data_IF_510574906812
#
_entry.id   IF_510574906812
#
_cell.length_a   1.000
_cell.length_b   1.000
_cell.length_c   1.000
_cell.angle_alpha   90.00
_cell.angle_beta   90.00
_cell.angle_gamma   90.00
#
_symmetry.space_group_name_H-M   'P 1'
#
loop_
_entity.id
_entity.type
_entity.pdbx_description
1 polymer ?
#
# COMPACT_ATOMS: atom_id res chain seq x y z
N UNK A 1 25.08 30.96 3.87
CA UNK A 1 24.46 31.22 5.17
C UNK A 1 25.90 31.16 5.70
N UNK A 2 26.64 32.91 6.47
CA UNK A 2 27.45 32.56 7.41
C UNK A 2 27.60 32.33 8.19
N UNK A 3 28.36 31.97 9.30
CA UNK A 3 28.31 31.59 10.53
C UNK A 3 27.81 32.18 11.64
N UNK A 4 28.17 33.43 11.09
CA UNK A 4 28.03 34.74 12.12
C UNK A 4 26.45 35.44 12.71
N UNK A 5 25.46 34.82 11.30
CA UNK A 5 23.80 35.15 12.27
C UNK A 5 23.38 33.91 12.98
N UNK A 6 23.90 33.12 13.34
CA UNK A 6 23.77 32.10 14.52
C UNK A 6 24.09 32.23 15.83
N UNK A 7 25.09 32.90 15.90
CA UNK A 7 25.42 33.94 17.28
C UNK A 7 24.85 34.16 18.11
N UNK A 8 23.67 34.49 17.92
CA UNK A 8 22.25 35.56 18.57
C UNK A 8 21.20 34.72 19.19
N UNK A 9 21.37 33.82 19.12
CA UNK A 9 20.08 32.66 20.54
C UNK A 9 20.63 32.61 21.79
N UNK A 10 19.94 33.45 22.39
CA UNK A 10 20.78 33.05 24.25
C UNK A 10 20.29 32.08 24.68
N UNK A 11 21.48 31.21 24.74
CA UNK A 11 21.13 29.78 25.09
C UNK A 11 21.24 29.74 26.57
N UNK A 12 20.73 29.54 27.30
CA UNK A 12 20.35 29.34 28.65
C UNK A 12 20.88 28.01 29.35
N UNK A 13 21.67 27.80 29.63
CA UNK A 13 22.22 26.66 29.96
C UNK A 13 21.57 25.81 31.18
N UNK A 14 21.98 26.57 32.14
CA UNK A 14 21.14 26.78 33.51
C UNK A 14 19.71 26.24 33.62
N UNK A 15 19.14 27.03 32.97
CA UNK A 15 17.60 26.98 32.93
C UNK A 15 17.20 25.29 32.06
N UNK A 16 18.03 25.05 31.44
CA UNK A 16 17.58 24.15 30.30
C UNK A 16 18.15 22.70 30.67
N UNK A 17 19.28 22.83 31.59
CA UNK A 17 19.59 21.80 32.65
C UNK A 17 18.45 21.28 33.70
N UNK A 18 18.22 22.35 34.24
CA UNK A 18 17.22 22.42 35.02
C UNK A 18 15.85 21.72 34.27
N UNK A 19 14.99 22.23 33.61
CA UNK A 19 14.43 21.68 32.70
C UNK A 19 14.54 20.31 32.12
N UNK A 20 15.40 20.01 31.86
CA UNK A 20 15.42 18.94 31.51
C UNK A 20 15.31 17.68 32.48
N UNK A 21 16.46 17.84 33.99
CA UNK A 21 16.40 17.24 35.21
C UNK A 21 14.95 17.26 35.19
N UNK A 22 14.22 18.21 35.36
CA UNK A 22 12.67 17.67 35.97
C UNK A 22 11.88 17.46 35.19
N UNK A 23 12.05 17.43 33.18
CA UNK A 23 11.27 16.71 32.50
C UNK A 23 11.50 15.14 32.26
N UNK A 24 12.58 15.13 32.34
CA UNK A 24 13.11 14.14 31.89
C UNK A 24 13.95 13.33 33.01
N UNK A 25 13.53 13.57 34.21
CA UNK A 25 14.36 12.73 35.27
C UNK A 25 15.34 11.59 35.05
N UNK A 26 14.24 10.74 33.80
CA UNK A 26 14.83 9.22 33.66
C UNK A 26 15.69 9.15 32.29
N UNK A 27 16.32 10.44 32.09
CA UNK A 27 16.52 10.36 30.31
C UNK A 27 15.79 11.17 29.58
N UNK A 28 16.10 10.91 27.91
CA UNK A 28 15.32 11.03 26.79
C UNK A 28 14.32 9.20 26.79
N UNK A 29 13.28 9.15 26.51
CA UNK A 29 13.11 8.00 25.86
C UNK A 29 13.46 7.55 24.38
N UNK A 30 13.38 6.22 23.88
CA UNK A 30 13.68 5.92 22.89
C UNK A 30 12.43 6.15 22.21
N UNK A 31 13.10 6.45 20.80
CA UNK A 31 11.85 7.02 20.02
C UNK A 31 10.50 5.85 19.91
N UNK A 32 9.22 6.41 20.02
CA UNK A 32 7.87 5.71 19.85
C UNK A 32 7.03 6.50 18.96
N UNK A 33 5.78 5.96 18.37
CA UNK A 33 4.47 6.47 17.64
C UNK A 33 3.56 5.87 17.47
N UNK A 34 2.56 6.03 17.71
CA UNK A 34 1.66 5.28 17.19
C UNK A 34 1.04 5.89 15.84
N UNK A 35 1.92 6.36 14.93
CA UNK A 35 1.36 7.28 13.64
C UNK A 35 1.77 6.00 12.68
N UNK A 36 1.43 5.35 11.39
CA UNK A 36 1.71 4.44 11.16
C UNK A 36 2.32 4.88 9.21
N UNK A 37 2.33 5.92 9.51
CA UNK A 37 3.07 6.94 8.33
C UNK A 37 4.52 6.93 8.64
N UNK A 38 5.10 6.62 10.35
CA UNK A 38 6.44 7.04 10.29
C UNK A 38 6.61 5.41 10.24
N UNK A 39 8.78 5.74 10.12
CA UNK A 39 9.52 4.17 10.11
C UNK A 39 9.31 3.10 11.24
N UNK A 40 9.75 3.78 12.19
CA UNK A 40 9.37 3.37 13.54
C UNK A 40 7.86 3.02 14.47
N UNK A 41 7.19 2.81 13.26
CA UNK A 41 5.61 2.86 14.26
C UNK A 41 5.57 1.12 14.44
N UNK A 42 5.44 0.66 15.70
CA UNK A 42 5.35 -0.54 15.91
C UNK A 42 4.39 -1.55 15.40
N UNK A 43 3.42 -1.21 14.38
CA UNK A 43 2.46 -1.85 13.77
C UNK A 43 1.43 -2.38 14.55
N UNK A 44 1.22 -2.08 15.53
CA UNK A 44 -0.36 -3.05 16.45
C UNK A 44 -1.42 -2.04 15.66
N UNK A 45 -2.50 -2.70 15.53
CA UNK A 45 -3.96 -1.84 15.36
C UNK A 45 -4.53 -0.99 16.00
N UNK A 46 -4.27 -1.24 17.49
CA UNK A 46 -5.11 -0.40 18.19
C UNK A 46 -4.45 -0.13 19.76
N UNK A 47 -3.28 -0.66 20.11
CA UNK A 47 -2.44 -0.23 21.15
C UNK A 47 -1.67 0.82 20.95
N UNK A 48 -1.72 1.59 22.31
CA UNK A 48 -0.94 2.64 21.96
C UNK A 48 0.85 2.98 23.10
N UNK A 49 1.85 3.87 22.75
CA UNK A 49 2.58 3.76 23.73
C UNK A 49 2.50 5.97 23.88
N UNK A 50 2.31 6.11 24.84
CA UNK A 50 2.00 7.62 25.54
C UNK A 50 3.12 7.96 26.26
N UNK A 51 3.67 9.34 26.65
CA UNK A 51 3.92 9.56 27.30
C UNK A 51 3.56 9.77 28.89
N UNK A 52 3.84 9.36 29.86
CA UNK A 52 3.00 9.74 31.12
C UNK A 52 4.27 10.82 31.97
N UNK A 53 2.69 11.41 32.69
CA UNK A 53 2.96 12.86 33.41
C UNK A 53 3.84 12.23 34.67
N UNK A 54 3.02 11.17 35.42
CA UNK A 54 3.23 10.49 36.50
C UNK A 54 4.42 9.99 36.71
N UNK A 55 5.00 9.14 35.56
CA UNK A 55 6.09 8.24 35.92
C UNK A 55 7.77 8.92 35.32
N UNK A 56 7.30 10.23 34.47
CA UNK A 56 8.11 11.31 33.64
C UNK A 56 8.86 9.72 32.77
N UNK A 57 8.11 8.90 32.40
CA UNK A 57 8.72 8.09 31.21
C UNK A 57 7.22 7.35 29.71
N UNK A 58 7.87 6.34 28.86
CA UNK A 58 6.51 5.91 28.51
C UNK A 58 5.93 5.22 28.92
N UNK A 59 5.03 4.82 28.68
CA UNK A 59 3.66 3.90 28.93
C UNK A 59 2.89 2.96 28.12
N UNK A 60 2.37 2.25 28.25
CA UNK A 60 0.87 1.82 27.58
C UNK A 60 -0.10 2.97 27.61
N UNK A 61 -0.57 3.11 26.47
CA UNK A 61 -1.93 3.92 26.58
C UNK A 61 -3.39 3.34 26.72
N UNK A 62 -4.30 3.91 26.40
CA UNK A 62 -5.49 2.96 26.32
C UNK A 62 -5.65 2.79 24.61
N UNK A 63 -6.63 1.62 24.60
CA UNK A 63 -6.76 1.15 23.15
C UNK A 63 -6.91 2.49 22.06
N UNK A 64 -6.10 2.75 21.31
CA UNK A 64 -6.90 3.39 19.99
C UNK A 64 -8.25 3.66 19.52
N UNK A 65 -8.70 4.00 19.22
CA UNK A 65 -9.70 4.24 17.93
C UNK A 65 -9.97 4.94 16.97
N UNK A 66 -8.87 5.85 16.54
CA UNK A 66 -9.05 6.73 15.60
C UNK A 66 -8.86 6.01 13.93
N UNK A 67 -9.02 6.88 13.53
CA UNK A 67 -9.04 6.20 11.58
C UNK A 67 -8.09 5.58 11.04
N UNK A 68 -6.66 5.61 11.95
CA UNK A 68 -6.06 4.61 11.35
C UNK A 68 -5.90 3.61 11.65
N UNK A 69 -6.66 3.07 12.61
CA UNK A 69 -7.17 1.55 13.40
C UNK A 69 -7.32 0.90 12.14
N UNK A 70 -8.53 1.49 11.67
CA UNK A 70 -9.29 0.46 10.37
C UNK A 70 -7.82 0.46 8.97
N UNK A 71 -7.11 1.07 9.09
CA UNK A 71 -6.02 1.10 7.78
C UNK A 71 -5.08 0.06 8.46
N UNK A 72 -4.79 0.24 9.42
CA UNK A 72 -3.30 -0.63 9.92
C UNK A 72 -3.67 -2.25 10.00
N UNK A 73 -5.00 -2.21 10.59
CA UNK A 73 -5.74 -3.75 10.20
C UNK A 73 -5.85 -4.30 8.77
N UNK A 74 -6.15 -3.31 7.89
CA UNK A 74 -6.50 -3.85 6.37
C UNK A 74 -5.32 -4.28 6.19
N UNK A 75 -4.32 -3.44 6.48
CA UNK A 75 -2.88 -3.95 5.76
C UNK A 75 -1.98 -5.41 6.65
N UNK A 76 -2.73 -5.29 7.90
CA UNK A 76 -2.00 -6.20 8.33
C UNK A 76 -2.79 -7.68 7.77
N UNK A 77 -4.25 -7.39 7.65
CA UNK A 77 -4.93 -8.72 6.75
C UNK A 77 -4.47 -8.73 5.33
N UNK A 78 -4.01 -7.71 4.91
CA UNK A 78 -3.15 -8.24 3.41
C UNK A 78 -1.76 -8.71 4.07
N UNK A 79 -1.41 -9.14 5.24
CA UNK A 79 -0.15 -9.54 5.45
C UNK A 79 1.15 -8.36 5.37
N UNK A 80 0.60 -7.26 5.15
CA UNK A 80 1.88 -6.04 4.99
C UNK A 80 2.04 -6.17 6.75
N UNK A 81 3.80 -5.89 6.70
CA UNK A 81 4.68 -5.73 8.49
C UNK A 81 5.41 -4.23 8.01
N UNK A 82 5.17 -3.46 9.43
CA UNK A 82 5.73 -2.17 9.47
C UNK A 82 6.94 -2.89 9.39
N UNK A 83 8.33 -1.63 8.65
CA UNK A 83 9.39 -1.66 9.26
C UNK A 83 10.01 -2.23 10.46
N UNK A 84 9.26 -1.56 11.99
CA UNK A 84 10.14 -1.98 13.00
C UNK A 84 9.87 -3.48 13.41
N UNK A 85 9.30 -4.43 12.74
CA UNK A 85 8.52 -5.63 12.81
C UNK A 85 9.71 -6.58 12.35
N UNK A 86 10.19 -6.00 11.62
CA UNK A 86 11.32 -6.52 10.62
C UNK A 86 13.12 -6.47 11.06
N UNK A 87 13.05 -5.21 11.69
CA UNK A 87 14.43 -4.76 11.69
C UNK A 87 14.42 -4.83 13.35
N UNK A 88 15.00 -6.09 13.57
CA UNK A 88 15.44 -6.19 15.29
C UNK A 88 16.25 -5.40 15.82
N UNK A 89 17.67 -4.48 15.20
CA UNK A 89 18.12 -3.63 15.92
C UNK A 89 17.49 -2.17 15.91
N UNK A 90 16.29 -2.02 15.67
CA UNK A 90 15.62 -0.10 15.31
C UNK A 90 15.31 0.01 16.53
N UNK A 91 16.14 1.10 17.19
CA UNK A 91 15.84 1.74 18.42
C UNK A 91 14.75 2.25 18.66
N UNK A 92 13.86 1.70 19.41
CA UNK A 92 12.29 2.07 20.01
C UNK A 92 12.55 2.03 20.86
N UNK A 93 11.35 2.43 21.90
CA UNK A 93 10.78 2.19 23.65
C UNK A 93 10.59 1.15 23.99
N UNK A 94 10.21 0.46 24.83
CA UNK A 94 10.36 -0.89 25.11
C UNK A 94 8.95 -1.11 24.87
N UNK A 95 8.10 -0.09 25.38
CA UNK A 95 6.81 -0.66 25.40
C UNK A 95 6.59 -1.00 23.90
N UNK A 96 6.84 0.37 22.57
CA UNK A 96 6.90 0.09 21.48
C UNK A 96 7.57 -1.49 21.34
N UNK A 97 8.66 -1.74 21.51
CA UNK A 97 9.36 -3.51 21.41
C UNK A 97 8.46 -4.37 21.65
N UNK A 98 7.67 -4.05 22.80
CA UNK A 98 6.54 -4.97 23.62
C UNK A 98 5.31 -5.25 22.60
N UNK A 99 5.12 -4.03 21.86
CA UNK A 99 4.19 -3.88 21.03
C UNK A 99 4.30 -4.41 19.69
N UNK A 100 5.21 -4.49 19.13
CA UNK A 100 5.96 -5.01 17.96
C UNK A 100 5.94 -7.01 18.05
N UNK A 101 6.36 -7.24 19.33
CA UNK A 101 6.58 -8.53 19.53
C UNK A 101 5.05 -9.16 19.55
N UNK A 102 4.09 -8.32 20.26
CA UNK A 102 2.57 -8.72 20.36
C UNK A 102 1.95 -8.53 18.95
N UNK A 103 2.34 -8.18 18.12
CA UNK A 103 1.89 -8.03 16.26
C UNK A 103 2.17 -9.41 15.99
N UNK A 104 2.82 -10.91 16.62
CA UNK A 104 2.94 -12.40 16.70
C UNK A 104 1.56 -12.87 16.31
N UNK A 105 1.08 -12.41 17.29
CA UNK A 105 -0.15 -12.58 17.53
C UNK A 105 -1.38 -12.56 16.96
N UNK A 106 -1.02 -11.67 15.73
CA UNK A 106 -2.00 -11.43 14.83
C UNK A 106 -1.72 -11.90 13.42
N UNK A 107 -0.34 -12.66 13.50
CA UNK A 107 -0.06 -13.16 12.12
C UNK A 107 -0.84 -14.13 11.45
N UNK A 108 -1.45 -14.93 12.11
CA UNK A 108 -2.42 -15.71 11.69
C UNK A 108 -4.01 -15.47 11.27
N UNK A 109 -4.13 -13.98 11.12
CA UNK A 109 -4.82 -13.36 10.41
C UNK A 109 -4.26 -12.88 8.75
N UNK A 110 -3.65 -12.85 8.95
CA UNK A 110 -2.48 -12.27 7.63
C UNK A 110 -2.87 -13.11 6.36
N UNK A 111 -3.21 -12.48 5.40
CA UNK A 111 -3.60 -13.29 3.90
C UNK A 111 -2.27 -14.15 3.49
N UNK A 112 -1.91 -14.47 2.96
CA UNK A 112 -0.85 -16.01 2.45
C UNK A 112 -0.54 -15.29 1.29
N UNK A 113 -0.56 -14.89 0.22
CA UNK A 113 -0.55 -14.73 -1.24
C UNK A 113 -1.01 -13.06 -1.13
N UNK A 114 -2.10 -12.56 0.09
CA UNK A 114 -1.77 -10.76 -0.35
C UNK A 114 -3.32 -10.13 -1.31
N UNK A 115 -3.77 -11.29 -1.58
CA UNK A 115 -5.07 -10.44 -2.05
C UNK A 115 -6.29 -11.46 -1.39
N UNK A 116 -7.08 -10.34 -0.87
CA UNK A 116 -8.36 -10.50 -0.19
C UNK A 116 -10.23 -10.01 -0.99
N UNK A 117 -10.56 -10.80 -1.42
CA UNK A 117 -11.47 -10.40 -1.61
C UNK A 117 -13.09 -9.56 -0.84
N UNK A 118 -13.38 -8.51 -1.12
CA UNK A 118 -13.94 -8.04 -0.53
C UNK A 118 -15.63 -8.81 -0.56
N UNK A 119 -16.28 -9.42 -1.12
CA UNK A 119 -17.32 -10.29 -1.02
C UNK A 119 -16.67 -11.63 -0.79
N UNK A 120 -17.09 -12.63 -0.21
CA UNK A 120 -16.94 -14.02 0.28
C UNK A 120 -17.05 -14.49 -1.27
N UNK A 121 -15.57 -15.13 -1.42
CA UNK A 121 -14.78 -16.06 -2.60
C UNK A 121 -13.89 -16.93 -2.15
N UNK A 122 -14.38 -17.95 -3.07
CA UNK A 122 -13.36 -19.73 -3.35
C UNK A 122 -13.76 -19.83 -1.51
N UNK A 123 -14.99 -20.07 -1.23
CA UNK A 123 -15.42 -20.06 0.24
C UNK A 123 -14.09 -19.65 1.85
N UNK A 124 -13.60 -18.93 1.04
CA UNK A 124 -13.30 -17.68 2.33
C UNK A 124 -14.21 -17.26 2.53
N UNK A 125 -14.34 -16.18 3.78
CA UNK A 125 -14.97 -15.51 4.78
C UNK A 125 -14.64 -14.24 3.90
N UNK A 126 -15.76 -13.17 4.06
CA UNK A 126 -15.72 -11.77 3.02
C UNK A 126 -14.76 -11.28 3.64
N UNK A 127 -14.11 -10.01 3.30
CA UNK A 127 -12.76 -9.27 3.87
C UNK A 127 -13.48 -8.46 5.04
N UNK A 128 -15.14 -7.93 4.96
CA UNK A 128 -15.31 -7.95 6.35
C UNK A 128 -15.19 -8.71 7.81
N UNK A 129 -15.77 -9.67 7.55
CA UNK A 129 -15.66 -10.97 8.40
C UNK A 129 -13.88 -11.26 8.72
N UNK A 130 -13.15 -11.15 7.87
CA UNK A 130 -12.24 -11.39 8.59
C UNK A 130 -11.47 -10.59 9.21
N UNK A 131 -11.98 -8.84 8.62
CA UNK A 131 -11.60 -7.88 9.72
C UNK A 131 -11.88 -7.95 10.61
N UNK A 132 -13.14 -7.59 11.44
CA UNK A 132 -13.64 -8.26 12.50
C UNK A 132 -13.04 -9.20 13.50
N UNK A 133 -12.78 -9.95 12.69
CA UNK A 133 -11.79 -11.40 13.55
C UNK A 133 -10.39 -10.85 13.85
N UNK A 134 -9.69 -10.40 13.31
CA UNK A 134 -8.43 -9.48 13.03
C UNK A 134 -8.65 -8.31 14.52
N UNK A 135 -9.35 -7.64 14.40
CA UNK A 135 -10.13 -6.35 15.40
C UNK A 135 -10.57 -7.27 16.61
N UNK A 136 -11.09 -7.89 16.88
CA UNK A 136 -11.56 -8.93 17.84
C UNK A 136 -10.15 -8.95 18.71
N UNK A 137 -9.48 -10.21 17.99
CA UNK A 137 -8.02 -10.64 18.56
C UNK A 137 -7.21 -9.22 19.14
N UNK A 138 -7.27 -8.29 17.97
CA UNK A 138 -6.21 -7.38 18.90
C UNK A 138 -6.46 -6.34 19.66
N UNK A 139 -8.03 -6.17 20.06
CA UNK A 139 -8.94 -5.18 21.17
C UNK A 139 -8.93 -6.74 22.13
N UNK A 140 -8.94 -7.64 22.07
CA UNK A 140 -9.33 -8.50 23.04
C UNK A 140 -10.46 -8.64 23.62
N UNK A 141 -10.91 -8.19 25.55
CA UNK A 141 -11.73 -8.14 26.11
C UNK A 141 -12.47 -6.66 25.77
N UNK A 142 -11.73 -5.97 24.68
CA UNK A 142 -11.85 -4.47 24.80
C UNK A 142 -13.12 -4.77 23.27
N UNK A 143 -13.15 -5.71 22.69
CA UNK A 143 -13.83 -5.66 21.28
C UNK A 143 -15.56 -5.74 21.70
N UNK A 144 -15.98 -5.19 21.13
CA UNK A 144 -17.49 -5.53 21.19
C UNK A 144 -18.04 -4.64 20.16
N UNK A 145 -19.08 -4.68 20.13
CA UNK A 145 -20.10 -3.50 18.94
C UNK A 145 -20.15 -2.51 18.97
N UNK A 146 -20.08 -1.63 20.48
CA UNK A 146 -20.19 -0.05 20.80
C UNK A 146 -18.37 0.11 20.10
N UNK A 147 -17.42 -0.72 19.98
CA UNK A 147 -15.98 0.12 19.49
C UNK A 147 -16.02 -0.44 18.10
N UNK A 148 -16.66 -1.15 17.38
CA UNK A 148 -16.77 -1.28 16.12
C UNK A 148 -17.71 0.11 15.30
N UNK A 149 -18.91 0.63 16.26
CA UNK A 149 -19.37 1.96 15.93
C UNK A 149 -18.25 3.34 15.74
N UNK A 150 -17.76 3.09 16.80
CA UNK A 150 -16.83 3.90 16.84
C UNK A 150 -15.73 4.12 16.37
N UNK A 151 -15.29 3.04 16.13
CA UNK A 151 -14.25 2.70 14.59
C UNK A 151 -14.51 3.22 13.32
N UNK A 152 -16.08 3.03 13.04
CA UNK A 152 -16.55 3.41 12.07
C UNK A 152 -16.82 4.82 11.37
N UNK A 153 -17.58 5.59 13.17
CA UNK A 153 -17.58 7.09 13.45
C UNK A 153 -16.20 7.73 12.93
N UNK A 154 -15.47 7.67 13.62
CA UNK A 154 -14.16 7.86 13.49
C UNK A 154 -13.21 8.07 12.21
N UNK A 155 -13.83 6.92 11.57
CA UNK A 155 -13.41 6.52 9.93
C UNK A 155 -14.53 7.31 8.64
N UNK A 156 -15.37 8.28 9.37
CA UNK A 156 -16.45 9.22 8.42
C UNK A 156 -17.40 8.13 7.45
N UNK A 157 -17.98 7.54 8.50
CA UNK A 157 -18.60 5.91 8.11
C UNK A 157 -19.43 5.72 9.31
N UNK A 158 -20.42 6.80 9.93
CA UNK A 158 -21.09 6.06 11.10
C UNK A 158 -22.55 5.66 10.19
N UNK A 159 -23.05 4.41 11.49
CA UNK A 159 -24.59 3.77 10.93
C UNK A 159 -24.42 3.10 9.78
N UNK A 160 -23.26 2.97 9.50
CA UNK A 160 -22.86 1.58 8.16
C UNK A 160 -22.26 0.90 8.38
N UNK A 161 -21.96 -0.38 7.31
CA UNK A 161 -20.98 -1.82 7.98
C UNK A 161 -20.01 -1.54 7.27
N UNK A 162 -19.08 -2.39 8.02
CA UNK A 162 -17.74 -2.59 7.78
C UNK A 162 -17.53 -2.71 5.89
N UNK A 163 -18.37 -3.09 5.17
CA UNK A 163 -18.13 -3.77 4.09
C UNK A 163 -18.19 -2.83 3.34
N UNK A 164 -19.21 -1.95 3.32
CA UNK A 164 -19.39 -0.70 3.47
C UNK A 164 -18.52 0.31 2.86
N UNK A 165 -17.72 0.15 4.59
CA UNK A 165 -16.34 0.73 4.29
C UNK A 165 -15.39 0.53 3.60
N UNK A 166 -14.82 -0.40 3.22
CA UNK A 166 -13.89 -1.09 2.33
C UNK A 166 -14.66 -0.64 1.15
N UNK A 167 -15.91 -1.02 0.41
CA UNK A 167 -16.69 -0.67 -0.98
C UNK A 167 -15.88 0.80 -0.95
N UNK A 168 -16.69 1.72 -0.06
CA UNK A 168 -16.46 2.88 -0.16
C UNK A 168 -15.95 4.25 -0.12
N UNK A 169 -15.16 3.84 1.06
CA UNK A 169 -14.27 5.03 2.11
C UNK A 169 -12.48 4.28 1.79
N UNK A 170 -12.40 3.25 2.11
CA UNK A 170 -11.42 2.57 2.61
C UNK A 170 -9.86 2.88 1.39
N UNK A 171 -9.63 3.10 0.35
CA UNK A 171 -8.90 3.06 -0.67
C UNK A 171 -8.63 4.72 -0.82
N UNK A 172 -10.07 5.82 -0.54
CA UNK A 172 -9.72 7.07 -0.42
C UNK A 172 -8.80 7.56 0.62
N UNK A 173 -9.62 6.78 1.70
CA UNK A 173 -8.74 7.36 2.69
C UNK A 173 -7.00 6.62 3.16
N UNK A 174 -6.62 5.63 2.64
CA UNK A 174 -5.34 4.98 2.39
C UNK A 174 -4.58 5.44 1.36
N UNK A 175 -5.41 6.01 0.86
CA UNK A 175 -4.40 7.63 -0.47
C UNK A 175 -4.23 8.65 -0.03
N UNK A 176 -5.18 8.90 1.07
CA UNK A 176 -4.86 10.26 2.05
C UNK A 176 -3.91 10.32 3.13
N UNK A 177 -4.06 8.77 3.67
CA UNK A 177 -3.30 8.74 4.63
C UNK A 177 -1.57 8.61 4.70
N UNK A 178 -1.62 7.39 3.40
CA UNK A 178 -0.58 7.40 2.86
C UNK A 178 0.35 8.33 1.46
N UNK A 179 -0.07 9.93 1.66
CA UNK A 179 0.43 10.93 0.84
C UNK A 179 0.32 10.48 -0.35
N UNK A 180 -0.78 10.11 -0.69
CA UNK A 180 -0.72 9.43 -2.50
C UNK A 180 -0.09 8.37 -2.74
N UNK A 181 0.70 8.08 -1.91
CA UNK A 181 1.31 6.63 -1.90
C UNK A 181 0.33 5.36 -1.34
N UNK A 182 -0.68 4.77 -1.46
CA UNK A 182 -1.27 3.47 -1.08
C UNK A 182 -0.13 2.23 -1.41
N UNK A 183 -0.29 1.30 -0.63
CA UNK A 183 -0.33 0.16 -0.92
C UNK A 183 -0.43 -1.16 -0.54
N UNK A 184 -2.01 -0.57 -0.04
CA UNK A 184 -2.84 -1.77 -0.33
C UNK A 184 -4.38 -1.16 -1.25
N UNK A 185 -3.76 -1.49 -2.53
CA UNK A 185 -4.93 -1.44 -4.20
C UNK A 185 -5.93 -1.86 -3.66
N UNK A 186 -6.66 -1.28 -4.57
CA UNK A 186 -8.46 -1.83 -4.09
C UNK A 186 -8.47 -1.57 -5.90
N UNK A 187 -8.44 -3.09 -6.22
CA UNK A 187 -9.42 -3.16 -7.69
C UNK A 187 -10.16 -3.48 -7.49
N UNK A 188 -11.23 -3.51 -8.84
CA UNK A 188 -12.89 -3.43 -8.94
C UNK A 188 -13.25 -3.27 -10.06
N UNK A 189 -14.38 -3.85 -10.35
CA UNK A 189 -15.07 -3.97 -12.20
C UNK A 189 -15.71 -2.70 -12.31
N UNK A 190 -16.02 -1.97 -11.34
CA UNK A 190 -16.85 -0.84 -11.53
C UNK A 190 -18.03 -0.77 -10.92
N UNK A 191 -18.85 -2.13 -10.83
CA UNK A 191 -20.02 -2.58 -10.27
C UNK A 191 -20.03 -2.08 -8.29
N UNK A 192 -21.17 -2.00 -7.66
CA UNK A 192 -21.32 -1.62 -6.12
C UNK A 192 -21.25 -3.02 -5.94
N UNK A 193 -22.00 -3.76 -6.45
CA UNK A 193 -22.47 -5.58 -5.98
C UNK A 193 -21.59 -6.45 -6.81
N UNK A 194 -19.93 -6.01 -7.93
CA UNK A 194 -19.27 -6.63 -8.42
C UNK A 194 -18.13 -7.16 -7.65
N UNK A 195 -17.29 -7.62 -8.68
CA UNK A 195 -15.40 -8.10 -8.04
C UNK A 195 -15.00 -6.69 -7.59
N UNK A 196 -14.75 -7.19 -6.52
CA UNK A 196 -13.88 -5.92 -5.64
C UNK A 196 -12.76 -6.78 -4.59
N UNK A 197 -11.62 -6.11 -5.18
CA UNK A 197 -10.27 -7.03 -4.12
C UNK A 197 -9.12 -5.99 -3.75
N UNK A 198 -9.15 -6.17 -2.20
CA UNK A 198 -7.76 -5.66 -1.67
C UNK A 198 -6.08 -6.03 -2.75
N UNK A 199 -5.24 -5.58 -2.57
CA UNK A 199 -4.05 -6.25 -2.73
C UNK A 199 -3.26 -5.81 -1.90
N UNK A 200 -2.24 -6.03 -1.79
CA UNK A 200 -0.59 -6.27 -1.03
C UNK A 200 0.32 -5.84 -2.42
N UNK A 201 0.87 -4.68 -3.00
CA UNK A 201 1.27 -4.38 -3.86
C UNK A 201 2.49 -4.35 -3.35
N UNK A 202 3.12 -4.79 -2.00
CA UNK A 202 4.39 -5.46 -2.18
C UNK A 202 4.62 -7.08 -2.00
N UNK A 203 3.03 -7.89 -1.81
CA UNK A 203 3.19 -8.97 -2.98
C UNK A 203 2.91 -9.45 -4.02
N UNK A 204 2.28 -8.34 -4.58
CA UNK A 204 1.43 -8.12 -6.03
C UNK A 204 2.81 -8.71 -7.20
N UNK A 205 4.01 -9.72 -7.34
CA UNK A 205 4.63 -9.59 -8.08
C UNK A 205 3.93 -10.39 -9.52
N UNK A 206 4.39 -10.57 -11.04
CA UNK A 206 3.68 -11.21 -11.78
C UNK A 206 3.25 -12.43 -11.80
N UNK A 207 3.19 -13.56 -11.30
CA UNK A 207 2.47 -14.15 -10.52
C UNK A 207 1.57 -14.75 -9.46
N UNK A 208 1.17 -13.71 -8.59
CA UNK A 208 0.29 -13.03 -8.01
C UNK A 208 -0.51 -12.59 -8.93
N UNK A 209 -0.36 -11.47 -9.74
CA UNK A 209 -0.99 -11.33 -10.30
C UNK A 209 -1.96 -11.91 -11.87
N UNK A 210 -1.12 -12.92 -11.72
CA UNK A 210 -1.86 -14.05 -12.67
C UNK A 210 -2.65 -14.92 -12.07
N UNK A 211 -2.53 -15.08 -10.90
CA UNK A 211 -3.17 -15.43 -9.78
C UNK A 211 -4.69 -14.96 -9.53
N UNK A 212 -4.60 -13.66 -9.46
CA UNK A 212 -5.47 -12.51 -9.63
C UNK A 212 -6.39 -12.97 -10.63
N UNK A 213 -6.19 -12.81 -11.29
CA UNK A 213 -6.50 -12.62 -13.40
C UNK A 213 -7.04 -13.94 -13.22
N UNK A 214 -6.27 -14.74 -13.10
CA UNK A 214 -6.91 -16.21 -13.67
C UNK A 214 -7.39 -17.18 -12.78
N UNK A 215 -7.51 -16.97 -11.49
CA UNK A 215 -7.98 -17.76 -10.25
C UNK A 215 -9.22 -16.70 -9.39
N UNK A 216 -8.78 -16.08 -9.21
CA UNK A 216 -10.02 -15.01 -8.26
C UNK A 216 -11.04 -14.20 -9.07
N UNK A 217 -10.44 -13.95 -10.02
CA UNK A 217 -11.17 -12.82 -11.03
C UNK A 217 -12.23 -14.05 -12.01
N UNK A 218 -11.41 -15.16 -12.52
CA UNK A 218 -11.89 -16.38 -13.13
C UNK A 218 -12.75 -17.10 -12.76
N UNK A 219 -12.72 -17.79 -11.38
CA UNK A 219 -13.80 -18.04 -10.39
C UNK A 219 -15.03 -17.28 -10.49
N UNK A 220 -14.62 -15.56 -10.04
CA UNK A 220 -15.99 -14.80 -10.00
C UNK A 220 -16.41 -15.04 -11.51
N UNK A 221 -16.06 -14.70 -12.38
CA UNK A 221 -16.61 -14.74 -14.32
C UNK A 221 -17.45 -15.98 -14.28
N UNK A 222 -16.49 -17.34 -14.17
CA UNK A 222 -17.08 -18.52 -14.09
C UNK A 222 -18.79 -18.22 -13.03
N UNK A 223 -18.75 -18.19 -11.63
CA UNK A 223 -19.90 -17.96 -11.27
C UNK A 223 -21.05 -17.07 -11.93
N UNK A 224 -20.73 -15.81 -12.17
CA UNK A 224 -21.33 -15.10 -12.69
C UNK A 224 -22.10 -15.45 -13.95
N UNK A 225 -21.55 -15.98 -15.07
CA UNK A 225 -21.71 -16.81 -16.32
C UNK A 225 -22.82 -18.17 -15.54
N UNK A 226 -22.44 -18.56 -14.77
CA UNK A 226 -23.96 -19.68 -14.02
C UNK A 226 -25.28 -18.80 -13.24
N UNK A 227 -24.77 -17.54 -13.00
CA UNK A 227 -26.19 -16.56 -12.56
C UNK A 227 -26.85 -16.23 -13.76
N UNK A 228 -25.71 -16.08 -15.05
CA UNK A 228 -26.74 -15.67 -15.95
C UNK A 228 -27.43 -16.48 -16.86
N UNK A 229 -26.93 -17.55 -16.64
CA UNK A 229 -28.06 -19.05 -17.15
C UNK A 229 -29.42 -19.52 -16.70
N UNK A 230 -28.86 -19.09 -15.55
CA UNK A 230 -30.13 -19.53 -14.13
C UNK A 230 -31.15 -18.38 -14.19
N UNK A 231 -31.02 -17.03 -15.40
CA UNK A 231 -31.82 -16.16 -15.17
C UNK A 231 -32.07 -14.96 -13.78
N UNK A 232 -30.63 -15.02 -12.78
CA UNK A 232 -30.60 -13.90 -12.01
C UNK A 232 -30.19 -12.59 -12.41
N UNK A 233 -31.19 -11.81 -12.09
CA UNK A 233 -31.31 -10.94 -11.87
C UNK A 233 -29.83 -9.69 -11.81
N UNK A 234 -29.55 -8.99 -13.29
CA UNK A 234 -28.49 -8.40 -12.45
C UNK A 234 -27.23 -9.00 -13.19
N UNK A 235 -26.95 -10.42 -13.65
CA UNK A 235 -25.63 -11.32 -13.76
C UNK A 235 -25.05 -10.80 -14.71
N UNK A 236 -25.93 -10.56 -15.91
CA UNK A 236 -24.94 -9.92 -17.02
C UNK A 236 -24.23 -9.30 -16.98
N UNK A 237 -25.20 -7.80 -16.21
CA UNK A 237 -23.99 -6.66 -16.44
C UNK A 237 -22.89 -7.15 -15.23
N UNK A 238 -22.69 -8.29 -14.44
CA UNK A 238 -21.87 -8.37 -13.67
C UNK A 238 -20.90 -9.09 -14.07
N UNK A 239 -21.44 -9.99 -14.72
CA UNK A 239 -20.14 -10.97 -16.08
C UNK A 239 -19.92 -10.03 -17.03
N UNK A 240 -20.53 -9.28 -17.80
CA UNK A 240 -19.53 -8.14 -18.63
C UNK A 240 -18.94 -7.15 -18.03
N UNK A 241 -18.78 -6.49 -16.97
CA UNK A 241 -17.95 -5.59 -16.09
C UNK A 241 -16.53 -6.55 -15.59
N UNK A 242 -16.86 -8.01 -15.04
CA UNK A 242 -15.87 -8.83 -14.87
C UNK A 242 -14.80 -9.41 -15.89
N UNK A 243 -15.18 -9.72 -16.88
CA UNK A 243 -14.98 -9.79 -18.13
C UNK A 243 -14.07 -8.79 -19.08
N UNK A 244 -14.86 -7.56 -18.68
CA UNK A 244 -13.80 -6.55 -19.48
C UNK A 244 -12.78 -5.87 -17.91
N UNK A 245 -12.90 -6.59 -17.07
CA UNK A 245 -11.69 -5.86 -15.55
C UNK A 245 -10.66 -7.18 -16.00
N UNK A 246 -10.99 -8.21 -16.29
CA UNK A 246 -10.12 -9.03 -17.05
C UNK A 246 -9.07 -8.65 -18.28
N UNK A 247 -9.97 -8.35 -19.02
CA UNK A 247 -9.06 -7.80 -20.20
C UNK A 247 -8.18 -6.57 -20.09
N UNK A 248 -8.77 -5.62 -18.93
CA UNK A 248 -7.56 -4.42 -18.25
C UNK A 248 -6.42 -5.59 -17.48
N UNK A 249 -6.48 -6.28 -16.93
CA UNK A 249 -5.33 -6.74 -16.59
C UNK A 249 -4.51 -7.70 -17.28
N UNK A 250 -4.87 -8.42 -18.11
CA UNK A 250 -3.98 -9.02 -18.86
C UNK A 250 -3.40 -7.71 -19.40
N UNK A 251 -3.78 -6.52 -20.16
CA UNK A 251 -2.70 -5.13 -20.47
C UNK A 251 -2.02 -4.93 -19.90
N UNK A 252 -2.05 -4.91 -18.47
CA UNK A 252 -1.08 -4.54 -17.51
C UNK A 252 -0.43 -5.80 -16.98
N UNK A 253 -0.42 -6.83 -17.30
CA UNK A 253 0.16 -8.04 -17.50
C UNK A 253 1.24 -8.52 -18.17
N UNK A 254 0.91 -7.84 -19.36
CA UNK A 254 1.17 -7.62 -21.08
C UNK A 254 2.58 -6.90 -20.71
N UNK A 255 2.05 -5.32 -20.60
CA UNK A 255 2.83 -4.26 -20.36
C UNK A 255 3.11 -3.41 -21.48
N UNK A 256 2.75 -3.68 -22.48
CA UNK A 256 3.01 -2.99 -23.67
C UNK A 256 2.01 -1.37 -23.25
N UNK A 257 2.90 -0.68 -24.24
CA UNK A 257 2.60 0.77 -23.97
C UNK A 257 1.05 1.29 -24.73
N UNK A 258 0.54 1.84 -23.65
CA UNK A 258 1.12 2.84 -22.56
C UNK A 258 0.72 2.06 -21.06
N UNK A 259 0.87 0.50 -21.07
CA UNK A 259 0.69 -0.33 -19.68
C UNK A 259 1.90 -0.36 -18.77
N UNK A 260 3.05 -0.44 -19.58
CA UNK A 260 4.29 -0.34 -19.56
C UNK A 260 4.58 0.24 -18.02
N UNK A 261 5.86 0.08 -17.56
CA UNK A 261 6.42 0.53 -16.15
C UNK A 261 7.63 1.24 -16.29
N UNK A 262 7.44 2.44 -16.78
CA UNK A 262 8.66 3.30 -17.12
C UNK A 262 9.76 4.02 -15.87
N UNK A 263 10.84 3.32 -15.86
CA UNK A 263 11.92 3.90 -14.50
C UNK A 263 12.69 4.88 -14.96
N UNK A 264 12.48 6.03 -15.01
CA UNK A 264 13.62 7.25 -15.60
C UNK A 264 14.92 6.49 -14.89
N UNK A 265 15.82 5.89 -13.84
CA UNK A 265 16.81 6.08 -13.24
C UNK A 265 17.26 4.71 -14.02
N UNK A 266 16.54 3.97 -14.66
CA UNK A 266 17.34 2.94 -14.72
C UNK A 266 17.43 2.84 -16.94
N UNK A 267 18.52 2.40 -17.11
CA UNK A 267 18.66 2.19 -18.26
C UNK A 267 17.77 1.65 -19.15
N UNK A 268 17.83 1.29 -20.50
CA UNK A 268 16.81 0.83 -21.31
C UNK A 268 16.73 -1.11 -21.03
N UNK A 269 17.76 -1.80 -20.55
CA UNK A 269 17.91 -2.80 -20.45
C UNK A 269 17.69 -3.37 -18.90
N UNK A 270 17.45 -2.68 -18.24
CA UNK A 270 17.11 -2.60 -16.68
C UNK A 270 15.44 -2.18 -16.62
N UNK A 271 14.80 -1.67 -17.94
CA UNK A 271 13.40 -1.76 -17.68
C UNK A 271 12.48 -2.79 -16.96
N UNK A 272 11.37 -2.83 -16.38
CA UNK A 272 10.65 -4.23 -16.46
C UNK A 272 10.28 -4.31 -17.94
N UNK A 273 10.20 -5.52 -18.07
CA UNK A 273 9.29 -6.12 -18.97
C UNK A 273 8.25 -6.95 -18.37
N UNK A 274 6.77 -6.50 -19.40
CA UNK A 274 5.17 -7.30 -18.32
C UNK A 274 5.39 -6.51 -17.00
N UNK A 275 4.34 -7.17 -16.53
CA UNK A 275 4.52 -6.81 -14.96
C UNK A 275 5.06 -7.37 -14.30
N UNK A 276 6.47 -6.83 -13.98
CA UNK A 276 7.65 -7.26 -13.00
C UNK A 276 8.16 -5.92 -12.49
N UNK A 277 7.30 -5.52 -11.48
CA UNK A 277 8.07 -4.14 -10.83
C UNK A 277 8.68 -4.26 -9.50
N UNK A 278 10.11 -3.70 -9.62
CA UNK A 278 11.19 -3.56 -8.66
C UNK A 278 9.99 -2.49 -7.43
N UNK A 279 9.93 -3.22 -6.64
CA UNK A 279 8.97 -2.48 -5.34
C UNK A 279 10.04 -1.29 -4.55
N UNK A 280 11.60 -1.45 -4.98
CA UNK A 280 12.29 -0.41 -4.26
C UNK A 280 12.43 1.10 -5.73
N UNK A 281 11.77 0.87 -6.73
CA UNK A 281 11.19 1.78 -7.58
C UNK A 281 10.10 2.78 -7.23
N UNK A 282 9.45 2.66 -6.20
CA UNK A 282 8.19 3.11 -5.26
C UNK A 282 6.96 3.44 -5.88
N UNK A 283 5.72 2.88 -5.01
CA UNK A 283 4.48 2.54 -5.60
C UNK A 283 3.97 4.06 -6.74
N UNK A 284 5.17 5.16 -6.45
CA UNK A 284 4.48 6.21 -7.98
C UNK A 284 4.40 5.78 -9.27
N UNK A 285 5.44 5.08 -9.28
CA UNK A 285 5.53 4.32 -11.04
C UNK A 285 5.19 2.92 -11.16
N UNK A 286 4.99 2.47 -10.23
CA UNK A 286 4.58 1.17 -10.29
C UNK A 286 2.74 1.10 -10.38
N UNK A 287 2.38 2.21 -9.60
CA UNK A 287 0.99 1.73 -9.75
C UNK A 287 0.16 2.55 -10.93
N UNK A 288 1.41 2.72 -12.11
CA UNK A 288 0.83 4.12 -12.96
C UNK A 288 0.15 2.78 -13.84
N UNK A 289 0.23 1.55 -14.45
CA UNK A 289 -0.16 0.59 -15.00
C UNK A 289 -1.86 0.33 -15.00
N UNK A 290 -1.95 0.01 -13.41
CA UNK A 290 -3.53 0.22 -13.11
C UNK A 290 -4.13 1.11 -13.25
N UNK A 291 -3.42 2.72 -13.43
CA UNK A 291 -3.93 3.79 -13.38
C UNK A 291 -3.98 4.36 -15.51
N UNK A 292 -3.63 3.69 -16.07
CA UNK A 292 -3.39 3.91 -17.51
C UNK A 292 -4.40 3.59 -18.25
N UNK A 293 -4.92 2.29 -17.81
CA UNK A 293 -5.54 1.06 -18.30
C UNK A 293 -7.39 1.99 -18.54
N UNK A 294 -7.65 1.64 -19.46
CA UNK A 294 -9.55 2.25 -19.38
C UNK A 294 -10.04 1.91 -18.21
N UNK A 295 -10.81 3.36 -17.90
CA UNK A 295 -11.54 3.57 -16.40
C UNK A 295 -12.70 2.58 -16.64
N UNK A 296 -12.89 1.66 -15.16
CA UNK A 296 -13.93 0.79 -14.74
C UNK A 296 -14.93 1.94 -14.78
N UNK A 297 -14.44 2.79 -13.52
CA UNK A 297 -15.64 3.79 -13.01
C UNK A 297 -15.06 5.03 -13.05
N UNK A 298 -14.20 4.98 -11.94
CA UNK A 298 -13.44 6.83 -11.58
C UNK A 298 -12.57 7.18 -13.08
N UNK A 299 -13.05 8.39 -13.15
CA UNK A 299 -12.22 8.99 -14.74
C UNK A 299 -10.66 8.73 -13.71
N UNK A 300 -9.97 8.53 -14.65
CA UNK A 300 -8.12 8.70 -14.23
C UNK A 300 -8.10 7.92 -13.62
N UNK A 301 -8.74 6.81 -13.06
CA UNK A 301 -8.57 5.89 -12.15
C UNK A 301 -8.07 4.14 -12.71
N UNK A 302 -8.45 4.15 -13.59
CA UNK A 302 -8.44 2.85 -14.40
C UNK A 302 -9.25 1.31 -13.90
N UNK A 303 -8.18 0.98 -12.92
CA UNK A 303 -8.97 -0.06 -12.82
C UNK A 303 -9.15 0.17 -11.18
N UNK A 304 -8.52 1.06 -10.30
CA UNK A 304 -8.77 1.48 -9.09
C UNK A 304 -9.81 1.83 -8.61
N UNK A 305 -10.09 1.78 -7.52
CA UNK A 305 -11.34 2.33 -6.88
C UNK A 305 -11.69 3.82 -6.68
N UNK A 306 -10.28 4.43 -6.45
CA UNK A 306 -10.14 5.75 -6.25
C UNK A 306 -8.62 6.26 -7.27
N UNK A 307 -8.70 7.76 -7.49
CA UNK A 307 -7.31 8.08 -8.21
C UNK A 307 -6.58 8.66 -7.33
N UNK A 308 -5.42 7.69 -7.23
CA UNK A 308 -4.67 8.34 -6.22
C UNK A 308 -3.57 10.01 -7.08
N UNK A 309 -3.51 11.16 -6.69
CA UNK A 309 -3.10 12.55 -6.94
C UNK A 309 -1.66 12.83 -7.35
N UNK A 310 -1.79 11.56 -8.23
CA UNK A 310 0.06 11.42 -8.99
C UNK A 310 0.35 12.70 -9.60
N UNK A 311 1.07 13.81 -9.87
CA UNK A 311 1.26 14.18 -11.00
C UNK A 311 2.10 13.20 -11.81
N UNK A 312 1.95 13.17 -13.25
CA UNK A 312 2.72 11.85 -14.02
C UNK A 312 3.65 13.03 -15.13
N UNK A 313 3.15 14.28 -14.83
CA UNK A 313 4.33 15.37 -16.06
C UNK A 313 5.76 15.33 -15.50
N UNK A 314 6.43 16.28 -16.30
CA UNK A 314 7.58 16.88 -15.51
C UNK A 314 7.87 16.82 -14.23
N UNK A 315 8.78 16.19 -13.30
CA UNK A 315 9.01 16.31 -11.95
C UNK A 315 10.03 17.68 -11.72
N UNK A 316 10.28 18.47 -10.82
CA UNK A 316 10.78 19.14 -10.73
C UNK A 316 12.46 18.69 -10.16
N UNK A 317 13.48 19.81 -10.90
CA UNK A 317 14.87 19.72 -11.31
C UNK A 317 15.31 18.88 -12.43
N UNK A 318 16.45 18.78 -12.92
CA UNK A 318 17.33 18.33 -13.66
C UNK A 318 17.84 16.91 -13.26
N UNK A 319 18.11 16.55 -14.42
CA UNK A 319 19.40 14.91 -14.37
C UNK A 319 20.51 14.76 -14.67
N UNK A 320 21.39 14.56 -14.35
CA UNK A 320 22.72 14.28 -14.14
C UNK A 320 23.16 14.17 -15.68
N UNK A 321 24.22 14.40 -16.43
CA UNK A 321 24.56 13.76 -17.87
C UNK A 321 24.79 12.65 -18.04
N UNK A 322 24.77 11.65 -16.82
CA UNK A 322 25.04 10.54 -16.54
C UNK A 322 23.97 9.86 -16.34
N UNK A 323 22.82 9.99 -16.18
CA UNK A 323 21.23 9.76 -16.42
C UNK A 323 21.40 8.85 -17.47
N UNK A 324 19.97 7.61 -17.82
CA UNK A 324 20.49 7.05 -18.77
C UNK A 324 19.45 7.69 -20.22
N UNK A 325 18.24 8.35 -19.66
CA UNK A 325 17.48 9.15 -20.39
C UNK A 325 17.71 10.67 -20.32
N UNK A 326 19.01 11.15 -20.43
CA UNK A 326 19.63 12.51 -20.27
C UNK A 326 19.92 13.02 -22.21
N UNK A 327 19.88 12.08 -22.74
CA UNK A 327 19.86 12.18 -24.06
C UNK A 327 18.73 12.60 -24.46
N UNK A 328 17.73 11.94 -24.38
CA UNK A 328 16.71 12.09 -24.95
C UNK A 328 15.52 13.10 -24.84
N UNK A 329 15.67 13.71 -23.22
CA UNK A 329 15.21 14.55 -22.37
C UNK A 329 15.86 15.86 -22.50
N UNK A 330 17.24 15.76 -22.36
CA UNK A 330 17.88 16.88 -22.18
C UNK A 330 17.96 17.45 -21.02
N UNK A 331 17.81 16.60 -19.98
CA UNK A 331 18.38 16.54 -18.32
C UNK A 331 17.11 17.22 -18.08
N UNK A 332 15.46 17.17 -18.51
CA UNK A 332 14.38 17.06 -17.61
C UNK A 332 14.03 16.00 -17.43
N UNK A 333 13.15 15.82 -16.32
CA UNK A 333 12.56 14.73 -14.97
C UNK A 333 11.42 14.28 -15.72
N UNK A 334 11.11 13.75 -17.27
CA UNK A 334 9.98 13.35 -17.34
C UNK A 334 9.98 11.67 -17.61
N UNK A 335 8.75 11.50 -16.10
CA UNK A 335 7.90 10.29 -15.96
C UNK A 335 6.89 9.53 -16.97
N UNK A 336 6.36 11.02 -17.76
CA UNK A 336 5.30 10.30 -18.54
C UNK A 336 5.62 9.89 -19.55
N UNK A 337 6.81 8.50 -19.63
CA UNK A 337 7.27 7.97 -20.93
C UNK A 337 6.77 6.52 -21.14
N UNK A 338 6.46 5.84 -22.38
CA UNK A 338 6.45 4.71 -21.99
C UNK A 338 7.40 3.95 -23.53
N UNK A 339 7.37 2.84 -22.94
CA UNK A 339 8.49 1.98 -23.70
C UNK A 339 7.33 0.85 -24.46
N UNK A 340 8.04 0.28 -25.80
CA UNK A 340 7.19 -0.88 -25.96
C UNK A 340 7.59 -1.99 -25.67
N UNK A 341 6.91 -2.93 -25.71
CA UNK A 341 7.74 -4.15 -25.36
C UNK A 341 9.38 -4.75 -26.55
N UNK A 342 8.71 -4.38 -27.61
CA UNK A 342 9.75 -4.29 -29.06
C UNK A 342 11.60 -4.16 -28.25
N UNK A 343 10.95 -2.63 -28.06
CA UNK A 343 11.84 -1.59 -27.40
C UNK A 343 12.68 -2.19 -26.25
N UNK A 344 12.36 -2.73 -25.52
CA UNK A 344 12.76 -3.35 -24.03
C UNK A 344 13.53 -4.65 -24.97
N UNK A 345 12.69 -5.76 -25.71
CA UNK A 345 13.12 -6.95 -25.63
C UNK A 345 14.16 -6.91 -26.57
N UNK A 346 14.44 -6.08 -27.41
CA UNK A 346 15.58 -6.06 -28.39
C UNK A 346 16.82 -5.65 -27.55
N UNK A 347 16.62 -4.86 -26.89
CA UNK A 347 18.24 -4.85 -25.62
C UNK A 347 18.55 -5.90 -24.87
N UNK A 348 17.73 -6.67 -24.32
CA UNK A 348 17.82 -7.88 -23.74
C UNK A 348 18.30 -9.12 -24.43
N UNK A 349 17.66 -8.99 -25.56
CA UNK A 349 17.92 -9.81 -26.47
C UNK A 349 19.49 -10.58 -27.33
N UNK A 350 19.91 -8.90 -27.51
CA UNK A 350 21.10 -8.58 -27.83
C UNK A 350 22.15 -9.13 -26.63
N UNK A 351 22.10 -8.53 -25.45
CA UNK A 351 22.84 -9.39 -24.42
C UNK A 351 22.58 -10.91 -24.57
N UNK A 352 22.36 -11.42 -25.01
CA UNK A 352 22.17 -13.34 -24.75
C UNK A 352 23.32 -13.53 -25.85
N UNK A 353 23.66 -12.75 -26.95
CA UNK A 353 24.44 -13.36 -28.31
C UNK A 353 25.78 -12.84 -28.06
N UNK A 354 26.24 -12.39 -27.15
CA UNK A 354 27.62 -11.91 -26.94
C UNK A 354 28.63 -13.18 -25.97
N UNK A 355 28.20 -14.14 -25.46
CA UNK A 355 29.01 -15.55 -25.44
C UNK A 355 29.05 -16.52 -26.21
N UNK A 356 29.64 -16.53 -27.54
CA UNK A 356 29.32 -17.78 -28.56
C UNK A 356 30.78 -17.59 -29.39
N UNK A 357 31.98 -18.17 -29.59
CA UNK A 357 33.13 -18.36 -30.43
C UNK A 357 34.20 -18.02 -30.61
N UNK A 358 34.84 -17.67 -29.73
CA UNK A 358 36.19 -17.99 -30.24
C UNK A 358 37.13 -19.36 -30.43
N UNK A 359 36.73 -20.03 -31.77
CA UNK A 359 38.35 -20.65 -32.26
C UNK A 359 38.53 -20.69 -33.50
N UNK A 360 39.91 -21.07 -34.07
CA UNK A 360 40.55 -22.10 -33.96
C UNK A 360 41.05 -22.56 -33.11
#
# INVERSE_FOLDING_TARGET
>A
MTNLTLVKVPFDLAHWTQVAAEKYPNGLPKPYTDDPTQWIFHGHPCASVVWSEETKWTAFGAPRADSSVLQVAVARLLGYRWPAELDLKMELSDESRALVAKCDELLGFADKDGIVSIPAHRGEPSAADRLVNLLAAAYGKEWNNDRLMELLANADHAGKTLESWLRDKFFAQHCAMFHQRPFIWHIWDGLKDGFSVLVNYHKLDRKTLETLIYSYLGDWITRQRQEVASGIDGAQDRFAAAEQLKKRLELIQEGEAPYDIFVRWKPLEKQPVGWDPDINDGVRLNIRPFVSVPDVGKKGAGVLREKPRIHWEKDRGKDVQSAPWFPLFKGDRINDHHLTLDEKNTVRGGTRSGTGREQP
#
